data_IF_385235033664
#
_entry.id   IF_385235033664
#
_cell.length_a   1.000
_cell.length_b   1.000
_cell.length_c   1.000
_cell.angle_alpha   90.00
_cell.angle_beta   90.00
_cell.angle_gamma   90.00
#
_symmetry.space_group_name_H-M   'P 1'
#
loop_
_entity.id
_entity.type
_entity.pdbx_description
1 polymer ?
#
# COMPACT_ATOMS: atom_id res chain seq x y z
N UNK A 1 -9.64 5.10 -7.13
CA UNK A 1 -10.52 4.59 -6.27
C UNK A 1 -11.44 3.72 -7.16
N UNK A 2 -11.20 3.84 -8.45
CA UNK A 2 -11.82 2.44 -9.36
C UNK A 2 -10.82 0.88 -8.68
N UNK A 3 -10.43 0.99 -8.70
CA UNK A 3 -9.63 -0.04 -8.25
C UNK A 3 -9.59 -1.08 -6.62
N UNK A 4 -9.38 0.04 -5.69
CA UNK A 4 -9.61 0.13 -4.94
C UNK A 4 -11.00 0.11 -3.65
N UNK A 5 -11.36 -1.09 -2.78
CA UNK A 5 -12.59 -0.58 -2.11
C UNK A 5 -12.63 0.47 -1.13
N UNK A 6 -11.52 0.90 -0.94
CA UNK A 6 -10.99 1.76 0.72
C UNK A 6 -11.78 3.01 -0.04
N UNK A 7 -12.26 3.83 1.39
CA UNK A 7 -12.67 4.92 1.11
C UNK A 7 -11.54 5.97 2.35
N UNK A 8 -12.09 7.16 2.17
CA UNK A 8 -12.06 7.98 3.92
C UNK A 8 -12.59 7.49 4.75
N UNK A 9 -11.72 7.34 5.90
CA UNK A 9 -10.02 7.97 6.06
C UNK A 9 -8.68 6.37 5.73
N UNK A 10 -9.85 5.28 4.98
CA UNK A 10 -8.56 4.25 5.04
C UNK A 10 -7.92 4.25 3.61
N UNK A 11 -8.34 4.76 2.49
CA UNK A 11 -7.67 5.62 1.48
C UNK A 11 -6.60 6.05 1.10
N UNK A 12 -5.18 5.11 0.97
CA UNK A 12 -3.87 5.83 1.67
C UNK A 12 -3.19 6.02 0.04
N UNK A 13 -3.79 5.72 -0.96
CA UNK A 13 -3.03 5.80 -2.33
C UNK A 13 -3.72 6.98 -3.27
N UNK A 14 -2.99 8.28 -3.33
CA UNK A 14 -3.29 9.16 -4.37
C UNK A 14 -3.05 9.04 -5.65
N UNK A 15 -2.17 8.54 -6.13
CA UNK A 15 -2.08 8.05 -7.65
C UNK A 15 -1.17 6.75 -8.03
N UNK A 16 -1.38 6.84 -8.67
CA UNK A 16 -0.44 5.78 -9.73
C UNK A 16 0.43 6.45 -10.79
N UNK A 17 2.09 6.48 -10.25
CA UNK A 17 3.09 7.24 -11.25
C UNK A 17 3.57 6.44 -12.28
N UNK A 18 3.59 4.98 -11.66
CA UNK A 18 4.20 3.73 -12.63
C UNK A 18 3.36 2.56 -12.58
N UNK A 19 2.93 2.06 -13.69
CA UNK A 19 2.34 0.31 -13.40
C UNK A 19 3.18 -0.43 -14.50
N UNK A 20 3.70 -1.57 -13.92
CA UNK A 20 4.48 -2.54 -15.22
C UNK A 20 3.18 -4.03 -14.51
N UNK A 21 2.27 -4.04 -15.45
CA UNK A 21 1.67 -5.33 -15.37
C UNK A 21 2.55 -6.91 -15.43
N UNK A 22 2.35 -7.55 -13.76
CA UNK A 22 3.03 -8.56 -13.77
C UNK A 22 4.15 -8.47 -13.13
N UNK A 23 4.72 -7.10 -12.69
CA UNK A 23 5.70 -7.13 -12.36
C UNK A 23 5.78 -6.02 -11.30
N UNK A 24 5.90 -4.60 -11.08
CA UNK A 24 5.79 -3.98 -10.30
C UNK A 24 4.72 -2.57 -10.22
N UNK A 25 4.80 -1.83 -8.86
CA UNK A 25 4.01 -0.40 -9.28
C UNK A 25 4.78 0.61 -8.92
N UNK A 26 4.84 1.72 -9.04
CA UNK A 26 5.12 3.25 -8.33
C UNK A 26 3.76 3.68 -7.78
N UNK A 27 3.49 4.16 -6.62
CA UNK A 27 2.08 4.57 -6.15
C UNK A 27 2.76 6.19 -5.38
N UNK A 28 1.76 7.43 -5.04
CA UNK A 28 2.12 8.22 -4.48
C UNK A 28 0.75 8.44 -2.97
N UNK A 29 1.53 8.51 -1.97
CA UNK A 29 0.92 8.83 -0.85
C UNK A 29 1.36 10.47 -0.39
N UNK A 30 0.60 11.62 -0.63
CA UNK A 30 1.02 13.11 0.02
C UNK A 30 0.40 13.05 1.65
N UNK A 31 1.53 12.70 2.15
CA UNK A 31 1.42 13.07 3.30
C UNK A 31 1.05 14.29 4.29
N UNK A 32 0.34 14.45 4.61
CA UNK A 32 -0.43 15.89 4.84
C UNK A 32 -0.77 15.88 6.72
N UNK A 33 -0.56 16.79 7.18
CA UNK A 33 -1.32 17.34 8.51
C UNK A 33 -2.34 17.18 8.81
N UNK A 34 -3.28 17.03 7.78
CA UNK A 34 -4.90 16.87 7.64
C UNK A 34 -5.22 15.68 7.64
N UNK A 35 -4.42 15.13 7.69
CA UNK A 35 -4.81 13.55 8.34
C UNK A 35 -5.46 12.88 9.62
N UNK A 36 -6.68 12.37 9.85
CA UNK A 36 -6.87 12.04 11.49
C UNK A 36 -5.33 11.50 12.49
N UNK A 37 -5.17 10.57 11.53
CA UNK A 37 -3.56 9.65 12.86
C UNK A 37 -2.97 10.52 13.68
N UNK A 38 -2.76 11.72 12.91
CA UNK A 38 -1.94 12.72 12.98
C UNK A 38 -2.37 13.40 14.64
N UNK A 39 -3.42 13.19 14.96
CA UNK A 39 -4.23 13.99 16.16
C UNK A 39 -3.58 13.34 17.42
N UNK A 40 -3.25 11.63 17.52
CA UNK A 40 -2.54 10.61 18.48
C UNK A 40 -1.03 10.56 18.19
N UNK A 41 -0.64 10.46 17.28
CA UNK A 41 0.50 9.43 16.55
C UNK A 41 1.74 11.10 16.43
N UNK A 42 1.96 11.46 17.16
CA UNK A 42 1.80 12.21 18.33
C UNK A 42 2.02 13.91 18.55
N UNK A 43 0.88 14.48 19.68
CA UNK A 43 0.42 15.88 19.84
C UNK A 43 1.55 16.77 19.52
N UNK A 44 3.02 16.58 19.85
CA UNK A 44 3.89 17.61 19.74
C UNK A 44 4.78 17.39 18.85
N UNK A 45 4.48 16.16 17.79
CA UNK A 45 5.30 15.65 16.96
C UNK A 45 4.59 14.48 15.77
N UNK A 46 4.13 15.29 14.68
CA UNK A 46 3.98 14.40 14.10
C UNK A 46 4.57 13.76 13.28
N UNK A 47 4.16 12.28 13.17
CA UNK A 47 4.83 10.98 12.75
C UNK A 47 3.71 9.79 12.40
N UNK A 48 3.59 9.94 10.54
CA UNK A 48 2.68 8.90 10.28
C UNK A 48 3.31 7.29 11.16
N UNK A 49 1.74 6.86 11.74
CA UNK A 49 2.16 5.27 12.03
C UNK A 49 2.81 4.22 11.12
N UNK A 50 3.78 3.58 11.61
CA UNK A 50 4.03 2.85 11.25
C UNK A 50 3.51 2.12 10.15
N UNK A 51 2.10 1.18 10.97
CA UNK A 51 0.91 0.16 10.62
C UNK A 51 0.45 1.06 9.11
N UNK A 52 0.30 2.51 9.40
CA UNK A 52 -0.48 2.94 8.17
C UNK A 52 0.82 2.99 7.13
N UNK A 53 1.60 3.07 7.14
CA UNK A 53 3.10 2.79 5.98
C UNK A 53 2.88 1.58 5.56
N UNK A 54 3.03 0.32 5.93
CA UNK A 54 2.24 -0.77 5.88
C UNK A 54 1.02 -1.08 5.13
N UNK A 55 -0.31 -0.46 5.46
CA UNK A 55 -1.45 -0.19 5.05
C UNK A 55 -1.19 0.60 3.39
N UNK A 56 -0.78 1.41 3.49
CA UNK A 56 -0.26 2.41 2.02
C UNK A 56 0.12 1.29 0.97
N UNK A 57 1.56 0.64 1.48
CA UNK A 57 2.38 -0.62 1.03
C UNK A 57 1.25 -1.57 0.12
N UNK A 58 0.45 -1.84 1.18
CA UNK A 58 -0.55 -3.09 1.01
C UNK A 58 -1.59 -2.61 -0.42
N UNK A 59 -2.07 -1.47 -0.08
CA UNK A 59 -3.03 -0.88 -0.61
C UNK A 59 -2.48 -0.66 -2.49
N UNK A 60 -0.98 0.11 -2.47
CA UNK A 60 -0.48 -0.20 -3.68
C UNK A 60 -0.25 -2.03 -4.67
N UNK A 61 0.31 -2.77 -3.40
CA UNK A 61 0.00 -3.94 -3.94
C UNK A 61 -1.02 -4.37 -3.99
N UNK A 62 -2.09 -4.05 -3.61
CA UNK A 62 -3.79 -4.66 -3.96
C UNK A 62 -3.82 -4.11 -5.87
N UNK A 63 -3.75 -2.49 -5.58
CA UNK A 63 -3.49 -2.49 -7.25
C UNK A 63 -2.79 -3.02 -8.24
N UNK A 64 -2.12 -3.03 -7.83
CA UNK A 64 -1.10 -3.99 -8.86
C UNK A 64 -1.16 -5.47 -9.14
N UNK A 65 -1.76 -6.23 -8.20
CA UNK A 65 -2.58 -7.46 -8.07
C UNK A 65 -3.67 -7.48 -8.91
N UNK A 66 -4.40 -6.47 -8.79
CA UNK A 66 -6.08 -6.48 -9.50
C UNK A 66 -5.42 -5.84 -11.30
N UNK A 67 -4.98 -5.08 -11.33
CA UNK A 67 -4.42 -4.72 -12.51
C UNK A 67 -3.74 -5.51 -13.33
N UNK A 68 -2.80 -6.17 -12.71
CA UNK A 68 -2.32 -7.54 -13.37
C UNK A 68 -3.25 -8.84 -13.75
N UNK A 69 -3.92 -8.80 -12.89
CA UNK A 69 -5.22 -10.05 -13.23
C UNK A 69 -6.76 -9.71 -14.00
N UNK A 70 -6.73 -8.19 -14.53
CA UNK A 70 -7.29 -7.88 -14.83
C UNK A 70 -8.91 -7.79 -13.88
N UNK A 71 -8.82 -7.82 -12.78
CA UNK A 71 -10.14 -7.93 -12.38
C UNK A 71 -10.88 -6.86 -11.79
N UNK A 72 -10.12 -5.35 -12.11
CA UNK A 72 -10.70 -4.31 -11.83
C UNK A 72 -11.70 -4.46 -11.96
N UNK A 73 -13.23 -3.55 -11.38
CA UNK A 73 -14.67 -3.73 -11.72
C UNK A 73 -14.93 -5.01 -11.21
N UNK A 74 -14.31 -6.36 -11.07
CA UNK A 74 -15.08 -7.75 -10.89
C UNK A 74 -15.50 -8.19 -9.97
N UNK A 75 -15.77 -7.17 -8.69
CA UNK A 75 -15.58 -7.47 -7.18
C UNK A 75 -15.07 -8.09 -6.33
N UNK A 76 -13.89 -8.88 -7.10
CA UNK A 76 -13.21 -9.39 -6.79
C UNK A 76 -12.14 -9.40 -5.45
N UNK A 77 -11.34 -9.33 -4.23
CA UNK A 77 -10.87 -8.35 -3.62
C UNK A 77 -9.73 -9.34 -3.17
N UNK A 78 -8.64 -8.38 -2.89
CA UNK A 78 -7.19 -8.89 -2.20
C UNK A 78 -7.21 -8.90 -0.56
N UNK A 79 -6.68 -9.87 -0.24
CA UNK A 79 -6.78 -10.53 1.10
C UNK A 79 -5.13 -10.34 1.69
N UNK A 80 -4.83 -9.73 2.09
CA UNK A 80 -3.78 -10.24 2.84
C UNK A 80 -3.47 -11.03 4.16
N UNK A 81 -2.77 -12.00 4.05
CA UNK A 81 -2.80 -13.04 4.68
C UNK A 81 -1.07 -12.98 5.70
N UNK A 82 -0.03 -12.16 5.44
CA UNK A 82 0.51 -12.77 5.92
C UNK A 82 1.75 -10.76 5.73
N UNK A 83 2.18 -10.63 6.78
CA UNK A 83 3.21 -9.66 6.65
C UNK A 83 4.23 -9.70 7.10
N UNK A 84 5.47 -10.13 6.72
CA UNK A 84 6.75 -10.16 6.69
C UNK A 84 7.92 -8.99 6.81
N UNK A 85 8.91 -9.88 7.64
CA UNK A 85 10.02 -8.62 7.58
C UNK A 85 9.60 -6.82 7.80
N UNK A 86 9.04 -6.42 8.25
CA UNK A 86 8.23 -5.13 8.38
C UNK A 86 9.59 -4.83 9.36
N UNK A 87 9.87 -3.73 8.47
CA UNK A 87 11.10 -2.84 9.28
C UNK A 87 11.03 -1.21 8.78
N UNK A 88 11.30 -0.48 9.87
CA UNK A 88 10.90 1.01 9.62
C UNK A 88 12.14 1.61 10.04
N UNK A 89 12.81 2.72 8.93
CA UNK A 89 14.04 3.05 8.92
C UNK A 89 14.03 4.77 9.31
N UNK A 90 13.05 4.66 8.83
CA UNK A 90 13.26 6.54 9.03
C UNK A 90 11.72 7.02 9.37
N UNK A 91 11.55 8.10 10.18
CA UNK A 91 10.13 9.19 10.35
C UNK A 91 9.39 9.01 9.18
N UNK A 92 8.19 9.20 8.87
CA UNK A 92 7.49 10.12 8.04
C UNK A 92 6.39 11.11 8.48
N UNK A 93 7.20 12.07 7.99
CA UNK A 93 6.27 13.56 8.61
C UNK A 93 5.33 14.38 7.84
N UNK A 94 4.65 14.95 8.56
CA UNK A 94 3.45 15.70 6.85
C UNK A 94 4.21 16.31 6.08
N UNK A 95 4.17 16.57 5.10
CA UNK A 95 4.45 18.32 4.08
C UNK A 95 5.38 16.94 3.09
N UNK A 96 5.74 15.61 2.97
CA UNK A 96 6.33 14.92 2.02
C UNK A 96 5.41 14.24 1.12
N UNK A 97 5.98 12.98 0.10
CA UNK A 97 5.48 12.55 -1.17
C UNK A 97 6.28 11.66 -0.58
N UNK A 98 5.31 10.20 0.00
CA UNK A 98 5.88 8.72 0.35
C UNK A 98 5.40 8.19 -1.12
N UNK A 99 6.60 7.80 -1.69
CA UNK A 99 6.76 6.94 -2.99
C UNK A 99 6.23 5.22 -2.52
N UNK A 100 5.59 5.04 -2.83
CA UNK A 100 5.00 3.08 -2.48
C UNK A 100 5.67 2.72 -3.82
N UNK A 101 6.65 2.16 -3.55
CA UNK A 101 7.16 0.76 -4.95
C UNK A 101 7.19 -0.70 -4.36
N UNK A 102 5.93 -1.11 -5.22
CA UNK A 102 5.54 -2.54 -5.27
C UNK A 102 6.39 -3.35 -6.30
N UNK A 103 6.66 -4.66 -5.89
CA UNK A 103 6.93 -5.59 -7.17
C UNK A 103 6.49 -7.14 -6.65
N UNK A 104 6.14 -7.87 -7.61
CA UNK A 104 5.82 -9.49 -7.24
C UNK A 104 7.36 -9.88 -6.99
N UNK A 105 7.01 -10.84 -5.99
CA UNK A 105 8.31 -11.41 -5.58
C UNK A 105 7.97 -12.85 -6.47
N UNK A 106 6.88 -13.44 -6.11
CA UNK A 106 6.23 -14.59 -6.72
C UNK A 106 4.65 -14.24 -7.22
N UNK A 107 4.14 -14.45 -8.35
CA UNK A 107 2.75 -14.30 -8.64
C UNK A 107 2.49 -16.07 -9.48
N UNK A 108 1.16 -16.24 -8.43
CA UNK A 108 -0.09 -17.44 -8.69
C UNK A 108 -0.88 -17.16 -8.94
N UNK A 109 -1.65 -17.84 -9.53
CA UNK A 109 -3.02 -17.66 -9.75
C UNK A 109 -4.33 -17.43 -8.48
N UNK A 110 -3.68 -17.82 -7.31
CA UNK A 110 -4.42 -17.61 -6.32
C UNK A 110 -3.80 -16.74 -4.70
N UNK A 111 -2.60 -16.92 -4.64
CA UNK A 111 -1.85 -16.41 -4.05
C UNK A 111 -0.55 -15.62 -4.82
N UNK A 112 -0.57 -14.62 -4.37
CA UNK A 112 1.10 -13.99 -4.74
C UNK A 112 2.16 -13.13 -3.50
N UNK A 113 3.07 -13.91 -3.79
CA UNK A 113 4.41 -12.09 -2.91
C UNK A 113 4.79 -10.91 -3.42
N UNK A 114 4.25 -10.15 -2.32
CA UNK A 114 5.05 -8.76 -2.96
C UNK A 114 6.30 -8.22 -1.60
N UNK A 115 7.05 -7.45 -2.94
CA UNK A 115 8.01 -6.67 -1.24
C UNK A 115 7.89 -5.30 -2.01
N UNK A 116 7.71 -4.60 -0.52
CA UNK A 116 7.21 -3.05 -0.47
C UNK A 116 8.25 -2.28 0.01
N UNK A 117 8.40 -0.95 -0.44
CA UNK A 117 9.21 -0.15 -0.08
C UNK A 117 8.66 1.53 0.02
N UNK A 118 8.95 1.79 1.11
CA UNK A 118 7.97 3.11 1.26
C UNK A 118 9.26 4.02 1.31
N UNK A 119 9.73 4.77 0.20
CA UNK A 119 10.39 5.87 -0.42
C UNK A 119 10.22 7.26 0.15
N UNK A 120 11.33 8.17 0.81
CA UNK A 120 10.79 9.36 0.83
C UNK A 120 12.22 10.28 0.17
N UNK A 121 12.40 10.58 -1.09
CA UNK A 121 12.80 10.44 -2.30
C UNK A 121 14.20 9.27 -2.38
N UNK A 122 15.39 9.78 -1.82
CA UNK A 122 16.08 8.52 -1.90
C UNK A 122 16.01 7.44 -1.13
N UNK A 123 15.66 7.85 0.51
CA UNK A 123 15.57 7.41 1.42
C UNK A 123 14.39 6.05 1.77
N UNK A 124 15.08 5.08 2.08
CA UNK A 124 13.85 4.32 1.85
C UNK A 124 13.53 4.20 4.09
N UNK A 125 12.25 5.06 3.73
CA UNK A 125 11.81 4.65 5.48
C UNK A 125 10.82 3.46 5.89
N UNK A 126 10.65 2.50 5.12
CA UNK A 126 10.20 1.51 5.04
C UNK A 126 9.88 0.63 4.88
N UNK A 127 10.02 -0.72 4.84
CA UNK A 127 9.82 -2.12 3.38
C UNK A 127 9.26 -3.34 4.06
N UNK A 128 8.56 -3.68 3.75
CA UNK A 128 7.94 -5.39 4.39
C UNK A 128 7.69 -6.40 3.06
N UNK A 129 7.14 -7.28 3.58
CA UNK A 129 7.10 -8.26 2.16
C UNK A 129 5.41 -8.92 2.63
N UNK A 130 4.74 -9.18 1.69
CA UNK A 130 3.13 -9.52 2.08
C UNK A 130 2.84 -10.30 0.87
N UNK A 131 2.40 -11.43 1.88
CA UNK A 131 1.50 -12.41 1.04
C UNK A 131 -0.02 -11.83 1.03
N UNK A 132 -0.59 -12.15 -0.01
CA UNK A 132 -2.09 -11.96 -0.69
C UNK A 132 -2.61 -13.07 -1.29
N UNK A 133 -4.05 -13.25 -0.87
CA UNK A 133 -5.12 -14.30 -1.93
C UNK A 133 -5.46 -13.67 -2.51
N UNK A 134 -6.06 -13.96 -3.31
CA UNK A 134 -7.36 -13.42 -4.39
C UNK A 134 -8.97 -14.01 -4.05
N UNK A 135 -9.69 -13.15 -3.52
CA UNK A 135 -10.81 -13.80 -3.35
C UNK A 135 -12.15 -13.34 -4.31
N UNK A 136 -13.17 -14.19 -4.09
CA UNK A 136 -14.50 -13.84 -4.34
C UNK A 136 -15.22 -12.81 -2.97
N UNK A 137 -15.91 -11.78 -3.89
CA UNK A 137 -16.64 -10.95 -2.89
C UNK A 137 -17.78 -12.04 -1.71
N UNK A 138 -17.71 -11.69 -0.88
CA UNK A 138 -18.44 -12.10 0.38
C UNK A 138 -20.07 -12.08 -0.03
N UNK A 139 -20.60 -13.51 -0.23
CA UNK A 139 -22.24 -13.61 -0.35
C UNK A 139 -23.16 -13.11 0.86
N UNK A 140 -24.05 -12.63 0.21
CA UNK A 140 -25.13 -11.71 1.13
C UNK A 140 -25.70 -12.70 1.72
#
# INVERSE_FOLDING_TARGET
MSVLPHRYPMLLVDRVEELVIDERIRAVKAVTINEGFFQGHFPGRPIMPGVMIIEALAQAAGVLAMESFGLAGSGKLVYFMAIDNAKFRAPVEPGCLLHLEVAFVQKRPRVCKFAGRAMIGDQLAAEAEFMAMIADPPKD
#
